data_IF_886892663510
#
_entry.id   IF_886892663510
#
_cell.length_a   1.000
_cell.length_b   1.000
_cell.length_c   1.000
_cell.angle_alpha   90.00
_cell.angle_beta   90.00
_cell.angle_gamma   90.00
#
_symmetry.space_group_name_H-M   'P 1'
#
loop_
_entity.id
_entity.type
_entity.pdbx_description
1 polymer ?
#
# COMPACT_ATOMS: atom_id res chain seq x y z
N UNK A 1 32.98 51.38 -41.86
CA UNK A 1 32.85 50.35 -42.50
C UNK A 1 31.99 48.70 -41.49
N UNK A 2 30.77 48.36 -41.48
CA UNK A 2 30.11 47.68 -40.96
C UNK A 2 30.42 45.99 -41.35
N UNK A 3 30.29 45.36 -40.32
CA UNK A 3 30.59 44.16 -40.03
C UNK A 3 29.36 43.61 -39.10
N UNK A 4 28.32 42.97 -39.54
CA UNK A 4 27.86 41.62 -39.61
C UNK A 4 27.59 41.44 -37.62
N UNK A 5 25.74 41.42 -37.31
CA UNK A 5 25.05 40.89 -37.71
C UNK A 5 25.81 40.08 -36.89
N UNK A 6 24.76 39.32 -35.56
CA UNK A 6 24.57 38.02 -35.06
C UNK A 6 22.97 38.17 -34.13
N UNK A 7 22.24 37.47 -34.83
CA UNK A 7 20.83 37.50 -33.53
C UNK A 7 20.68 36.62 -32.20
N UNK A 8 20.01 37.03 -31.57
CA UNK A 8 19.49 36.16 -30.29
C UNK A 8 19.62 34.96 -30.36
N UNK A 9 20.29 33.88 -29.66
CA UNK A 9 19.87 32.53 -29.81
C UNK A 9 18.57 32.13 -28.72
N UNK A 10 17.85 32.05 -29.61
CA UNK A 10 16.65 31.58 -28.99
C UNK A 10 16.51 29.88 -28.71
N UNK A 11 16.27 30.10 -27.00
CA UNK A 11 16.71 28.71 -26.14
C UNK A 11 15.27 27.89 -27.48
N UNK A 12 15.24 26.36 -27.50
CA UNK A 12 14.06 26.25 -28.52
C UNK A 12 13.56 25.19 -26.72
N UNK A 13 11.83 25.23 -27.15
CA UNK A 13 11.22 24.82 -26.23
C UNK A 13 10.83 23.21 -26.49
N UNK A 14 11.48 22.70 -25.62
CA UNK A 14 11.04 21.08 -25.79
C UNK A 14 10.06 21.15 -25.47
N UNK A 15 8.73 20.88 -26.09
CA UNK A 15 7.31 20.68 -25.66
C UNK A 15 7.25 19.59 -25.76
N UNK A 16 7.13 18.66 -24.68
CA UNK A 16 7.20 16.75 -24.75
C UNK A 16 5.79 16.95 -24.50
N UNK A 17 4.83 16.59 -25.03
CA UNK A 17 3.43 15.91 -24.40
C UNK A 17 3.62 14.33 -24.80
N UNK A 18 2.54 14.05 -24.16
CA UNK A 18 2.52 12.84 -23.61
C UNK A 18 2.33 11.40 -24.36
N UNK A 19 2.91 10.26 -24.34
CA UNK A 19 3.33 9.20 -24.96
C UNK A 19 1.90 8.40 -24.66
N UNK A 20 1.21 7.98 -25.63
CA UNK A 20 0.00 6.97 -25.60
C UNK A 20 0.84 5.42 -26.11
N UNK A 21 0.26 4.58 -25.18
CA UNK A 21 0.15 3.15 -25.41
C UNK A 21 -0.76 2.34 -25.80
N UNK A 22 -0.58 1.92 -27.25
CA UNK A 22 -2.23 1.24 -27.91
C UNK A 22 -2.33 -0.12 -27.27
N UNK A 23 -3.74 -0.61 -27.63
CA UNK A 23 -4.42 -1.62 -27.70
C UNK A 23 -4.12 -2.59 -28.55
N UNK A 24 -3.63 -4.02 -28.66
CA UNK A 24 -4.03 -5.13 -28.94
C UNK A 24 -4.57 -6.13 -28.89
N UNK A 25 -5.28 -6.10 -29.33
CA UNK A 25 -6.55 -7.61 -29.08
C UNK A 25 -5.84 -8.82 -29.49
N UNK A 26 -6.50 -9.80 -29.13
CA UNK A 26 -7.27 -10.75 -29.59
C UNK A 26 -7.82 -12.48 -28.92
N UNK A 27 -8.76 -12.60 -28.44
CA UNK A 27 -9.56 -13.71 -28.21
C UNK A 27 -9.30 -14.77 -29.34
N UNK A 28 -9.80 -16.46 -29.02
CA UNK A 28 -10.91 -16.29 -29.35
C UNK A 28 -11.66 -17.67 -28.95
N UNK A 29 -13.03 -17.48 -29.02
CA UNK A 29 -14.30 -18.43 -27.89
C UNK A 29 -14.11 -20.33 -28.09
N UNK A 30 -14.69 -20.42 -27.24
CA UNK A 30 -15.88 -20.84 -27.34
C UNK A 30 -16.90 -21.44 -25.70
N UNK A 31 -17.91 -21.40 -25.56
CA UNK A 31 -18.83 -22.31 -24.72
C UNK A 31 -19.26 -23.34 -25.01
N UNK A 32 -20.06 -24.30 -24.63
CA UNK A 32 -20.84 -24.25 -24.38
C UNK A 32 -21.45 -24.97 -22.96
N UNK A 33 -22.21 -25.03 -21.98
CA UNK A 33 -23.74 -25.57 -21.41
C UNK A 33 -23.26 -26.77 -19.99
N UNK A 34 -24.18 -27.35 -19.31
CA UNK A 34 -24.45 -27.50 -18.35
C UNK A 34 -25.58 -29.02 -18.37
N UNK A 35 -25.28 -29.64 -17.33
CA UNK A 35 -26.63 -30.13 -16.76
C UNK A 35 -26.80 -30.19 -15.21
N UNK A 36 -27.98 -30.24 -14.73
CA UNK A 36 -28.33 -30.55 -12.76
C UNK A 36 -28.63 -31.84 -12.79
N UNK A 37 -28.39 -32.46 -11.58
CA UNK A 37 -29.00 -33.22 -10.65
C UNK A 37 -28.49 -33.84 -9.51
N UNK A 38 -29.00 -33.30 -7.88
CA UNK A 38 -28.66 -34.28 -6.80
C UNK A 38 -29.29 -35.48 -7.16
N UNK A 39 -28.97 -36.74 -6.10
CA UNK A 39 -30.01 -37.12 -4.98
C UNK A 39 -28.54 -37.62 -3.98
N UNK A 40 -29.43 -37.02 -2.84
CA UNK A 40 -29.01 -38.18 -1.41
C UNK A 40 -29.01 -39.44 -1.05
N UNK A 41 -28.34 -39.89 0.22
CA UNK A 41 -28.15 -41.04 0.84
C UNK A 41 -26.60 -41.42 1.41
N UNK A 42 -26.53 -41.73 2.77
CA UNK A 42 -27.08 -42.08 4.09
C UNK A 42 -26.27 -41.93 4.67
N UNK A 43 -26.73 -41.77 6.05
CA UNK A 43 -25.97 -42.11 7.25
C UNK A 43 -25.51 -43.57 7.75
N UNK A 44 -24.31 -44.12 8.30
CA UNK A 44 -24.94 -44.75 9.64
C UNK A 44 -23.59 -44.20 11.09
N UNK A 45 -24.61 -43.71 12.00
CA UNK A 45 -23.73 -43.75 13.14
C UNK A 45 -23.23 -45.28 14.37
N UNK A 46 -21.90 -44.65 14.64
CA UNK A 46 -22.08 -45.30 15.99
C UNK A 46 -20.94 -44.38 16.96
N UNK A 47 -21.29 -43.74 17.80
CA UNK A 47 -20.37 -43.71 19.01
C UNK A 47 -20.98 -44.70 19.60
N UNK A 48 -19.97 -45.07 21.07
CA UNK A 48 -20.13 -44.58 22.37
C UNK A 48 -18.77 -44.42 22.95
N UNK A 49 -18.30 -43.36 23.52
CA UNK A 49 -18.03 -42.60 24.40
C UNK A 49 -16.47 -43.20 25.52
N UNK A 50 -16.21 -42.20 26.27
CA UNK A 50 -15.71 -42.42 27.56
C UNK A 50 -13.83 -41.92 27.42
N UNK A 51 -13.16 -41.09 27.88
CA UNK A 51 -12.69 -40.78 28.88
C UNK A 51 -12.46 -38.83 28.99
N UNK A 52 -11.92 -38.88 30.86
CA UNK A 52 -12.53 -38.25 31.20
C UNK A 52 -12.01 -36.23 31.32
N UNK A 53 -12.82 -35.53 31.81
CA UNK A 53 -12.11 -33.88 32.20
C UNK A 53 -10.74 -33.79 32.92
N UNK A 54 -10.07 -33.28 32.19
CA UNK A 54 -9.58 -31.93 32.96
C UNK A 54 -9.19 -31.06 31.49
N UNK A 55 -9.49 -29.41 32.23
CA UNK A 55 -9.20 -28.16 31.36
C UNK A 55 -10.83 -27.82 31.27
N UNK A 56 -11.73 -27.86 31.76
CA UNK A 56 -12.85 -26.72 31.36
C UNK A 56 -12.38 -25.59 32.39
N UNK A 57 -11.46 -24.76 31.84
CA UNK A 57 -11.14 -23.16 32.09
C UNK A 57 -12.25 -22.50 31.74
N UNK A 58 -13.39 -22.01 31.88
CA UNK A 58 -13.68 -20.78 31.54
C UNK A 58 -12.82 -19.49 31.24
N UNK A 59 -13.00 -19.71 29.89
CA UNK A 59 -12.66 -18.72 29.22
C UNK A 59 -14.09 -18.18 28.28
N UNK A 60 -14.78 -17.97 29.08
CA UNK A 60 -15.78 -16.78 28.71
C UNK A 60 -15.62 -15.78 27.68
N UNK A 61 -15.65 -16.43 25.71
CA UNK A 61 -15.62 -15.41 24.73
C UNK A 61 -16.67 -14.70 24.62
N UNK A 62 -16.66 -13.59 25.24
CA UNK A 62 -17.53 -12.74 25.05
C UNK A 62 -17.46 -12.35 23.63
N UNK A 63 -18.68 -12.60 23.16
CA UNK A 63 -18.87 -12.34 22.02
C UNK A 63 -18.63 -11.12 20.92
N UNK A 64 -17.98 -10.03 21.69
CA UNK A 64 -17.63 -8.98 20.98
C UNK A 64 -16.25 -8.42 21.08
N UNK A 65 -16.31 -7.40 20.09
CA UNK A 65 -14.63 -7.17 19.62
C UNK A 65 -14.17 -7.73 19.02
N UNK A 66 -14.41 -7.56 17.28
CA UNK A 66 -13.85 -7.74 16.46
C UNK A 66 -12.61 -6.93 16.38
N UNK A 67 -11.40 -7.45 16.85
CA UNK A 67 -10.02 -6.80 16.57
C UNK A 67 -9.71 -6.59 15.00
N UNK A 68 -10.13 -5.64 14.30
CA UNK A 68 -10.46 -4.86 13.15
C UNK A 68 -8.95 -4.24 13.53
N UNK A 69 -7.61 -5.05 13.14
CA UNK A 69 -6.18 -4.46 12.93
C UNK A 69 -5.99 -4.80 11.64
N UNK A 70 -5.88 -2.93 11.39
CA UNK A 70 -5.54 -2.45 10.29
C UNK A 70 -4.30 -2.88 9.76
N UNK A 71 -3.81 -3.30 8.28
CA UNK A 71 -3.13 -3.96 7.40
C UNK A 71 -1.72 -2.66 7.52
N UNK A 72 -0.34 -2.93 7.76
CA UNK A 72 0.47 -2.80 8.41
C UNK A 72 1.31 -2.43 6.54
N UNK A 73 1.53 -1.26 6.04
CA UNK A 73 2.49 -0.93 4.75
C UNK A 73 3.83 -1.22 4.52
N UNK A 74 4.35 -1.85 3.70
CA UNK A 74 5.87 -2.37 3.78
C UNK A 74 6.93 -1.30 2.95
N UNK A 75 7.26 -0.67 2.95
CA UNK A 75 8.12 0.14 2.15
C UNK A 75 9.51 -0.61 1.76
N UNK A 76 8.81 -0.56 0.31
CA UNK A 76 9.68 -1.23 -0.73
C UNK A 76 11.21 -0.60 -1.16
N UNK A 77 11.21 1.11 -1.34
CA UNK A 77 11.81 1.96 -1.17
C UNK A 77 12.03 3.47 -0.76
N UNK A 78 13.56 4.00 -0.48
CA UNK A 78 13.50 5.04 -0.27
C UNK A 78 14.65 5.27 -1.23
N UNK A 79 14.08 6.64 -1.97
CA UNK A 79 15.78 6.83 -2.64
C UNK A 79 15.59 8.42 -2.76
N UNK A 80 17.05 8.85 -2.82
CA UNK A 80 17.24 10.24 -3.03
C UNK A 80 17.44 11.00 -4.08
N UNK A 81 16.77 12.18 -4.17
CA UNK A 81 16.77 12.25 -5.60
C UNK A 81 16.89 14.15 -5.30
N UNK A 82 17.84 14.51 -5.49
CA UNK A 82 18.44 15.74 -5.45
C UNK A 82 17.49 17.08 -4.59
N UNK A 83 17.07 17.67 -3.46
CA UNK A 83 16.22 18.10 -2.60
C UNK A 83 15.33 17.23 -2.35
N UNK A 84 15.04 16.37 -3.10
CA UNK A 84 13.58 15.16 -2.86
C UNK A 84 13.95 13.74 -2.51
N UNK A 85 12.98 13.51 -1.58
CA UNK A 85 13.05 11.53 -1.29
C UNK A 85 11.73 11.02 -2.10
N UNK A 86 12.10 9.98 -2.63
CA UNK A 86 10.93 9.45 -3.50
C UNK A 86 11.04 8.43 -2.56
N UNK A 87 9.92 7.65 -1.77
CA UNK A 87 9.01 6.77 -1.45
C UNK A 87 8.24 5.75 -2.10
N UNK A 88 8.83 4.42 -2.08
CA UNK A 88 7.51 3.78 -2.44
C UNK A 88 6.89 2.10 -2.20
N UNK A 89 5.72 2.04 -1.07
CA UNK A 89 5.57 0.92 -0.21
C UNK A 89 4.42 -0.10 -1.01
N UNK A 90 3.66 -1.17 -0.35
CA UNK A 90 2.65 -1.81 -0.20
C UNK A 90 2.07 -2.21 0.52
N UNK A 91 0.63 -2.40 0.49
CA UNK A 91 0.06 -3.07 1.46
C UNK A 91 -0.46 -4.17 1.25
N UNK A 92 -1.04 -5.19 2.04
CA UNK A 92 -1.40 -6.54 1.95
C UNK A 92 -2.80 -6.38 1.80
N UNK A 93 -3.67 -5.64 2.46
CA UNK A 93 -4.90 -5.18 2.44
C UNK A 93 -5.08 -3.71 2.58
N UNK A 94 -6.46 -2.85 1.33
CA UNK A 94 -6.62 -1.66 1.09
C UNK A 94 -8.14 -1.43 1.41
N UNK A 95 -9.06 -2.98 1.40
CA UNK A 95 -10.22 -2.98 1.24
C UNK A 95 -11.29 -2.09 2.92
N UNK A 96 -10.41 -2.02 3.85
CA UNK A 96 -10.91 -1.38 5.37
C UNK A 96 -10.00 0.05 5.40
N UNK A 97 -9.33 0.46 4.63
CA UNK A 97 -8.28 1.52 5.03
C UNK A 97 -8.78 3.11 4.37
N UNK A 98 -8.74 4.09 4.72
CA UNK A 98 -8.65 4.94 3.85
C UNK A 98 -7.55 5.79 3.48
N UNK A 99 -6.67 5.26 4.03
CA UNK A 99 -5.42 5.93 2.78
C UNK A 99 -4.29 5.72 4.18
N UNK A 100 -3.26 6.69 4.14
CA UNK A 100 -1.50 6.45 4.90
C UNK A 100 -1.38 7.89 5.38
N UNK A 101 -0.45 7.28 6.48
CA UNK A 101 0.18 8.85 7.14
C UNK A 101 1.94 8.54 6.84
N UNK A 102 2.25 9.19 6.25
CA UNK A 102 3.59 8.99 6.01
C UNK A 102 4.03 9.93 7.58
N UNK A 103 4.97 9.55 7.97
CA UNK A 103 6.23 10.27 9.40
C UNK A 103 7.73 9.77 8.81
N UNK A 104 8.18 11.31 9.16
CA UNK A 104 9.63 11.36 8.76
C UNK A 104 10.36 11.82 10.13
N UNK A 105 11.68 10.92 10.15
CA UNK A 105 12.83 11.73 10.95
C UNK A 105 14.08 12.00 10.70
N UNK A 106 14.59 12.95 11.36
CA UNK A 106 16.16 13.03 11.24
C UNK A 106 16.81 12.28 11.66
N UNK A 107 16.65 11.75 12.85
CA UNK A 107 17.83 11.32 14.28
C UNK A 107 17.31 9.66 14.40
N UNK A 108 16.05 9.15 13.83
CA UNK A 108 15.86 7.96 13.93
C UNK A 108 14.66 7.97 15.63
N UNK A 109 14.60 8.84 16.12
CA UNK A 109 14.57 8.85 17.88
C UNK A 109 13.06 9.84 17.60
N UNK A 110 12.75 10.81 16.88
CA UNK A 110 11.11 11.50 16.86
C UNK A 110 10.67 11.39 15.62
N UNK A 111 9.43 11.57 15.27
CA UNK A 111 8.68 11.03 14.21
C UNK A 111 7.68 12.14 14.04
N UNK A 112 7.54 12.85 12.70
CA UNK A 112 6.87 13.92 12.92
C UNK A 112 5.97 13.43 11.62
N UNK A 113 4.80 13.48 11.29
CA UNK A 113 3.93 13.58 10.42
C UNK A 113 4.05 14.72 9.08
N UNK A 114 4.08 14.01 8.00
CA UNK A 114 4.80 14.84 6.87
C UNK A 114 3.57 14.64 6.03
N UNK A 115 2.67 13.88 6.04
CA UNK A 115 1.63 13.52 4.94
C UNK A 115 0.64 12.84 5.58
N UNK A 116 -0.70 12.85 4.79
CA UNK A 116 -1.95 12.04 4.74
C UNK A 116 -2.31 12.19 3.77
N UNK A 117 -2.42 10.81 3.51
CA UNK A 117 -2.74 10.62 1.98
C UNK A 117 -4.17 9.94 2.17
N UNK A 118 -5.45 10.25 1.29
CA UNK A 118 -6.79 9.80 1.88
C UNK A 118 -7.02 8.80 0.72
N UNK A 119 -5.94 8.09 -0.02
CA UNK A 119 -6.43 7.03 -1.37
C UNK A 119 -5.46 5.80 -0.49
N UNK A 120 -6.11 5.09 -0.49
CA UNK A 120 -6.07 3.95 -0.43
C UNK A 120 -4.74 2.75 -1.52
N UNK A 121 -5.44 2.96 -2.77
CA UNK A 121 -4.44 2.53 -3.58
C UNK A 121 -3.30 3.40 -4.22
N UNK A 122 -2.97 4.36 -3.31
CA UNK A 122 -1.62 4.96 -3.59
C UNK A 122 -0.39 4.26 -2.58
N UNK A 123 0.89 4.17 -3.95
CA UNK A 123 1.82 3.16 -3.12
C UNK A 123 3.04 4.54 -3.67
N UNK A 124 3.10 5.45 -3.67
CA UNK A 124 4.43 6.30 -3.66
C UNK A 124 3.75 7.72 -3.06
N UNK A 125 5.22 7.85 -2.66
CA UNK A 125 5.46 9.44 -2.49
C UNK A 125 6.70 10.36 -2.80
N UNK A 126 6.41 11.73 -2.56
CA UNK A 126 7.58 12.70 -3.27
C UNK A 126 7.62 13.46 -1.84
N UNK A 127 8.97 13.81 -0.65
CA UNK A 127 9.08 14.52 0.00
C UNK A 127 9.98 15.66 -0.29
N UNK A 128 9.04 16.54 -1.15
CA UNK A 128 9.98 17.61 -1.84
C UNK A 128 10.59 18.71 -0.52
N UNK A 129 10.35 18.68 0.48
CA UNK A 129 10.68 19.73 1.76
C UNK A 129 11.84 18.99 2.74
N UNK A 130 12.86 18.40 2.03
CA UNK A 130 14.34 18.12 2.15
C UNK A 130 15.27 19.32 2.22
N UNK A 131 16.33 19.36 2.75
CA UNK A 131 17.79 19.62 2.40
C UNK A 131 18.37 18.89 2.64
N UNK A 132 19.38 18.85 1.49
CA UNK A 132 20.59 18.05 0.80
C UNK A 132 21.34 17.75 1.64
N UNK A 133 21.77 18.05 3.24
CA UNK A 133 22.68 17.48 4.09
C UNK A 133 22.58 16.71 5.31
N UNK A 134 21.16 15.56 4.87
CA UNK A 134 20.92 14.93 5.93
C UNK A 134 20.35 13.87 5.68
N UNK A 135 20.79 12.89 6.67
CA UNK A 135 19.83 11.66 6.49
C UNK A 135 18.61 11.41 7.00
N UNK A 136 17.17 10.88 6.38
CA UNK A 136 16.09 11.07 6.41
C UNK A 136 15.90 9.67 6.61
N UNK A 137 14.85 9.02 7.88
CA UNK A 137 14.34 8.04 8.31
C UNK A 137 13.06 8.12 7.55
N UNK A 138 11.91 6.94 7.48
CA UNK A 138 10.46 7.41 7.13
C UNK A 138 9.83 6.16 7.74
N UNK A 139 8.48 6.26 7.76
CA UNK A 139 8.03 5.19 8.05
C UNK A 139 6.43 5.34 7.91
N UNK A 140 5.64 4.53 7.55
CA UNK A 140 4.12 4.74 7.35
C UNK A 140 3.04 4.07 8.01
N UNK A 141 2.27 4.18 8.22
CA UNK A 141 1.04 3.39 8.91
C UNK A 141 0.08 3.49 7.60
N UNK A 142 -1.04 3.07 8.07
CA UNK A 142 -2.39 2.89 7.21
C UNK A 142 -3.30 3.67 8.41
N UNK A 143 -4.16 4.13 7.94
CA UNK A 143 -5.39 3.85 8.83
C UNK A 143 -7.04 4.20 8.30
N UNK A 144 -7.59 3.61 9.22
CA UNK A 144 -9.38 4.20 9.07
C UNK A 144 -10.11 5.49 9.97
N UNK A 145 -11.01 6.52 9.75
CA UNK A 145 -10.94 6.95 10.40
C UNK A 145 -10.43 7.50 11.12
N UNK A 146 -10.58 7.61 13.03
CA UNK A 146 -9.62 7.93 13.98
C UNK A 146 -8.60 6.83 14.63
N UNK A 147 -8.61 5.43 13.69
CA UNK A 147 -7.92 4.35 14.03
C UNK A 147 -6.28 4.41 12.87
N UNK A 148 -4.86 3.95 13.31
CA UNK A 148 -3.89 3.83 12.53
C UNK A 148 -3.92 2.78 13.05
N UNK A 149 -2.77 1.80 12.24
CA UNK A 149 -2.18 0.52 11.67
C UNK A 149 -0.73 0.78 12.95
N UNK A 150 -0.51 -0.09 13.03
CA UNK A 150 0.83 0.08 13.68
C UNK A 150 2.06 0.12 12.55
N UNK A 151 2.92 1.26 13.06
CA UNK A 151 4.25 1.93 12.21
C UNK A 151 4.88 1.17 11.54
N UNK A 152 5.25 1.17 10.59
CA UNK A 152 5.98 0.44 9.54
C UNK A 152 7.73 0.11 10.06
N UNK A 153 8.25 -1.12 9.34
CA UNK A 153 9.95 -1.07 9.72
C UNK A 153 10.40 0.53 9.19
N UNK A 154 11.39 1.39 9.71
CA UNK A 154 11.67 2.33 9.73
C UNK A 154 12.71 2.11 8.16
N UNK A 155 12.88 2.89 7.20
CA UNK A 155 13.70 2.78 6.08
C UNK A 155 14.71 4.22 5.84
N UNK A 156 15.68 4.54 5.82
CA UNK A 156 16.19 5.38 5.40
C UNK A 156 17.37 5.77 4.18
N UNK A 157 17.25 7.01 3.91
CA UNK A 157 17.84 7.72 2.93
C UNK A 157 19.19 7.70 2.75
#
# INVERSE_FOLDING_TARGET
>A
IPAASAAPGKIPAVSAAPGKIPAVSAAPDRKPSVPSAEPSAAVPAKAPASSPDFWNEDKSTDPSIYDTELPVPEIKEVSNNNNRVSISWSCSDTADIDGYNIYRSKNGKKWNKIATINDAETEDYDDKNISNDGGYGYTICSYAGDTESELSTPEYT
#
